data_IF_869240798891
#
_entry.id   IF_869240798891
#
_cell.length_a   1.000
_cell.length_b   1.000
_cell.length_c   1.000
_cell.angle_alpha   90.00
_cell.angle_beta   90.00
_cell.angle_gamma   90.00
#
_symmetry.space_group_name_H-M   'P 1'
#
loop_
_entity.id
_entity.type
_entity.pdbx_description
1 polymer ?
#
# COMPACT_ATOMS: atom_id res chain seq x y z
N UNK A 1 10.44 -19.23 -16.00
CA UNK A 1 11.70 -20.00 -15.42
C UNK A 1 12.21 -19.07 -14.25
N UNK A 2 12.50 -17.76 -14.01
CA UNK A 2 13.35 -17.00 -13.61
C UNK A 2 12.78 -16.76 -12.13
N UNK A 3 11.29 -16.22 -12.69
CA UNK A 3 10.43 -16.23 -11.26
C UNK A 3 10.24 -17.08 -10.14
N UNK A 4 9.53 -18.13 -11.19
CA UNK A 4 9.06 -19.33 -10.25
C UNK A 4 10.21 -19.45 -9.39
N UNK A 5 11.58 -19.85 -9.85
CA UNK A 5 12.97 -20.02 -9.20
C UNK A 5 13.00 -19.17 -8.04
N UNK A 6 13.05 -17.78 -8.13
CA UNK A 6 13.23 -16.37 -7.43
C UNK A 6 12.36 -16.22 -6.41
N UNK A 7 10.82 -16.58 -6.59
CA UNK A 7 10.10 -16.83 -5.47
C UNK A 7 9.94 -17.76 -4.35
N UNK A 8 10.34 -18.88 -5.39
CA UNK A 8 10.51 -19.86 -4.60
C UNK A 8 11.80 -19.90 -3.03
N UNK A 9 12.86 -19.14 -3.89
CA UNK A 9 13.95 -18.89 -2.90
C UNK A 9 13.97 -17.70 -1.94
N UNK A 10 12.80 -16.91 -2.25
CA UNK A 10 12.25 -15.31 -1.39
C UNK A 10 11.63 -16.12 -0.57
N UNK A 11 11.13 -17.24 -0.04
CA UNK A 11 10.48 -17.94 1.14
C UNK A 11 11.44 -18.62 2.13
N UNK A 12 12.84 -19.09 1.55
CA UNK A 12 13.82 -18.55 2.67
C UNK A 12 14.12 -17.48 3.06
N UNK A 13 14.16 -17.41 4.52
CA UNK A 13 15.09 -16.15 5.13
C UNK A 13 16.16 -15.96 5.41
N UNK A 14 17.10 -16.22 4.53
CA UNK A 14 18.76 -15.90 4.37
C UNK A 14 18.64 -15.14 3.29
N UNK A 15 17.80 -14.97 2.28
CA UNK A 15 17.74 -14.02 0.59
C UNK A 15 16.85 -12.87 0.81
N UNK A 16 16.00 -13.48 1.33
CA UNK A 16 14.33 -12.78 1.27
C UNK A 16 14.87 -10.75 0.88
N UNK A 17 15.43 -10.17 1.56
CA UNK A 17 15.79 -9.02 1.68
C UNK A 17 16.22 -8.31 -0.07
N UNK A 18 17.21 -9.15 -0.97
CA UNK A 18 17.49 -8.93 -2.20
C UNK A 18 16.35 -9.44 -3.28
N UNK A 19 15.48 -10.66 -2.57
CA UNK A 19 15.02 -11.58 -3.54
C UNK A 19 13.88 -10.77 -3.82
N UNK A 20 12.88 -9.94 -2.90
CA UNK A 20 11.73 -9.00 -3.10
C UNK A 20 11.76 -8.02 -4.33
N UNK A 21 13.23 -7.26 -4.19
CA UNK A 21 12.89 -6.55 -5.34
C UNK A 21 13.20 -6.79 -6.60
N UNK A 22 13.53 -8.08 -6.76
CA UNK A 22 14.05 -8.69 -7.71
C UNK A 22 12.44 -9.22 -8.61
N UNK A 23 11.72 -10.02 -7.31
CA UNK A 23 10.47 -10.07 -7.85
C UNK A 23 9.43 -9.28 -8.46
N UNK A 24 9.40 -7.94 -7.61
CA UNK A 24 8.74 -7.08 -7.80
C UNK A 24 8.86 -6.68 -9.03
N UNK A 25 10.42 -6.37 -9.57
CA UNK A 25 10.70 -5.99 -10.71
C UNK A 25 10.56 -7.05 -12.10
N UNK A 26 10.41 -8.27 -11.94
CA UNK A 26 9.88 -9.53 -12.83
C UNK A 26 8.70 -9.18 -12.97
N UNK A 27 7.85 -9.22 -11.94
CA UNK A 27 6.26 -9.06 -11.76
C UNK A 27 5.96 -7.36 -12.33
N UNK A 28 6.85 -6.78 -12.18
CA UNK A 28 6.52 -5.24 -12.75
C UNK A 28 6.48 -4.88 -14.28
N UNK A 29 7.67 -5.77 -15.25
CA UNK A 29 7.93 -5.68 -16.84
C UNK A 29 7.39 -6.82 -16.91
N UNK A 30 6.25 -7.71 -16.55
CA UNK A 30 5.60 -8.98 -17.37
C UNK A 30 4.28 -8.47 -18.27
N UNK A 31 3.71 -9.50 -18.90
CA UNK A 31 2.75 -9.04 -19.47
C UNK A 31 1.27 -9.39 -18.37
N UNK A 32 0.03 -8.60 -18.61
CA UNK A 32 -1.00 -8.33 -17.89
C UNK A 32 -1.27 -9.70 -17.64
N UNK A 33 -0.90 -11.07 -18.29
CA UNK A 33 -1.90 -12.25 -17.60
C UNK A 33 -1.13 -12.73 -16.87
N UNK A 34 0.07 -12.74 -17.19
CA UNK A 34 1.46 -13.60 -16.08
C UNK A 34 1.23 -12.63 -14.66
N UNK A 35 0.85 -10.93 -14.24
CA UNK A 35 1.20 -10.09 -13.96
C UNK A 35 -0.40 -10.71 -13.41
N UNK A 36 -1.59 -10.47 -13.57
CA UNK A 36 -2.21 -10.86 -12.97
C UNK A 36 -2.73 -12.03 -12.23
N UNK A 37 -1.92 -13.34 -12.77
CA UNK A 37 -1.94 -14.55 -11.96
C UNK A 37 -1.15 -14.96 -11.07
N UNK A 38 0.11 -14.03 -10.84
CA UNK A 38 1.00 -14.42 -10.15
C UNK A 38 1.25 -13.46 -8.72
N UNK A 39 0.71 -12.00 -8.91
CA UNK A 39 1.05 -10.78 -8.17
C UNK A 39 0.41 -10.83 -6.80
N UNK A 40 -0.98 -11.64 -7.05
CA UNK A 40 -1.55 -11.61 -5.76
C UNK A 40 -0.80 -12.85 -4.61
N UNK A 41 -0.15 -13.77 -5.04
CA UNK A 41 0.79 -14.52 -4.38
C UNK A 41 1.99 -13.84 -3.52
N UNK A 42 2.45 -13.36 -3.98
CA UNK A 42 3.30 -12.45 -3.80
C UNK A 42 3.57 -11.67 -3.40
N UNK A 43 2.06 -10.34 -3.16
CA UNK A 43 1.65 -9.53 -2.17
C UNK A 43 1.19 -10.33 -1.11
N UNK A 44 0.48 -11.32 -1.02
CA UNK A 44 0.47 -12.04 0.58
C UNK A 44 1.73 -11.97 1.47
N UNK A 45 2.72 -12.41 0.29
CA UNK A 45 3.68 -12.94 1.24
C UNK A 45 4.12 -10.94 1.64
N UNK A 46 4.41 -10.05 0.72
CA UNK A 46 4.44 -8.64 1.63
C UNK A 46 3.57 -7.92 2.64
N UNK A 47 2.60 -8.69 2.38
CA UNK A 47 1.12 -8.60 3.43
C UNK A 47 1.49 -8.69 5.10
N UNK A 48 2.19 -10.11 4.95
CA UNK A 48 2.13 -10.79 6.04
C UNK A 48 3.77 -10.52 6.69
N UNK A 49 4.88 -9.33 6.06
CA UNK A 49 5.76 -8.33 6.77
C UNK A 49 5.25 -6.99 6.82
N UNK A 50 4.07 -7.07 6.76
CA UNK A 50 3.52 -5.31 7.10
C UNK A 50 2.09 -5.72 8.31
N UNK A 51 1.58 -6.54 8.18
CA UNK A 51 0.62 -7.18 9.22
C UNK A 51 0.93 -7.48 10.39
N UNK A 52 0.49 -6.60 11.47
CA UNK A 52 0.40 -6.56 13.00
C UNK A 52 -0.23 -7.96 13.14
N UNK A 53 0.22 -8.85 14.43
CA UNK A 53 -1.03 -10.19 14.83
C UNK A 53 -1.83 -9.54 15.89
N UNK A 54 -3.14 -9.79 15.27
CA UNK A 54 -4.58 -9.60 15.76
C UNK A 54 -4.83 -10.85 17.20
N UNK A 55 -3.86 -10.89 17.69
CA UNK A 55 -3.88 -11.84 18.72
C UNK A 55 -3.78 -11.29 20.26
N UNK A 56 -4.78 -11.19 20.92
CA UNK A 56 -4.49 -10.16 22.27
C UNK A 56 -3.46 -10.80 23.17
N UNK A 57 -2.63 -12.24 22.91
CA UNK A 57 -1.91 -12.42 23.90
C UNK A 57 -0.63 -11.60 23.95
N UNK A 58 -0.67 -11.16 24.84
CA UNK A 58 0.38 -10.30 25.29
C UNK A 58 2.39 -10.77 24.49
N UNK A 59 1.97 -11.78 25.21
CA UNK A 59 3.82 -12.88 24.67
C UNK A 59 3.84 -13.17 23.45
N UNK A 60 2.51 -13.59 22.51
CA UNK A 60 2.66 -13.68 20.85
C UNK A 60 3.18 -12.32 20.24
N UNK A 61 2.41 -10.93 20.61
CA UNK A 61 2.45 -10.07 20.03
C UNK A 61 3.93 -9.55 20.60
N UNK A 62 4.60 -9.16 21.32
CA UNK A 62 5.81 -8.98 22.31
C UNK A 62 7.26 -9.79 21.50
N UNK A 63 6.51 -11.23 21.07
CA UNK A 63 7.57 -12.33 20.31
C UNK A 63 7.54 -11.65 18.57
N UNK A 64 6.22 -11.47 18.21
CA UNK A 64 6.51 -11.01 17.03
C UNK A 64 6.48 -9.31 16.40
N UNK A 65 6.71 -8.93 17.64
CA UNK A 65 6.87 -6.94 17.26
C UNK A 65 8.81 -7.31 17.66
N UNK A 66 9.09 -8.28 18.62
CA UNK A 66 10.84 -8.40 18.87
C UNK A 66 11.65 -8.86 17.23
N UNK A 67 11.03 -9.90 16.73
CA UNK A 67 11.25 -10.49 15.48
C UNK A 67 10.97 -9.94 14.22
N UNK A 68 10.51 -8.84 13.87
CA UNK A 68 9.77 -8.18 12.65
C UNK A 68 11.39 -7.24 12.52
N UNK A 69 11.82 -7.73 11.05
CA UNK A 69 12.46 -7.21 11.00
C UNK A 69 12.50 -5.92 10.14
N UNK A 70 12.33 -4.36 10.71
CA UNK A 70 12.43 -3.47 9.82
C UNK A 70 12.63 -3.33 8.68
N UNK A 71 13.69 -3.84 8.44
CA UNK A 71 13.73 -3.54 6.89
C UNK A 71 13.54 -4.12 5.75
N UNK A 72 13.03 -5.39 6.42
CA UNK A 72 12.44 -6.44 5.52
C UNK A 72 10.69 -6.15 5.47
N UNK A 73 10.24 -5.39 6.67
CA UNK A 73 9.05 -4.71 6.63
C UNK A 73 9.14 -3.25 5.71
N UNK A 74 9.94 -2.52 5.12
CA UNK A 74 10.60 -1.65 4.74
C UNK A 74 10.40 -2.10 3.04
N UNK A 75 11.44 -3.47 2.69
CA UNK A 75 11.46 -3.97 1.18
C UNK A 75 9.92 -4.29 0.93
N UNK A 76 9.36 -4.53 1.99
CA UNK A 76 7.95 -5.60 1.32
C UNK A 76 6.89 -3.73 1.34
N UNK A 77 7.18 -3.42 1.96
CA UNK A 77 6.15 -2.05 1.67
C UNK A 77 6.54 -0.91 -0.25
N UNK A 78 7.74 -1.18 -0.28
CA UNK A 78 8.14 -0.48 -1.60
C UNK A 78 7.98 -1.65 -2.43
N UNK A 79 7.80 -2.79 -2.41
CA UNK A 79 7.50 -3.75 -3.62
C UNK A 79 5.93 -3.37 -3.60
N UNK A 80 5.29 -3.40 -2.85
CA UNK A 80 3.83 -3.09 -2.38
C UNK A 80 3.23 -2.25 -3.06
N UNK A 81 3.99 -0.94 -2.95
CA UNK A 81 3.84 0.46 -3.65
C UNK A 81 3.83 0.35 -5.09
N UNK A 82 5.59 -0.72 -5.62
CA UNK A 82 5.23 -0.65 -7.26
C UNK A 82 4.21 -2.01 -8.10
N UNK A 83 3.87 -2.62 -7.06
CA UNK A 83 3.10 -3.37 -7.17
C UNK A 83 1.53 -2.98 -7.44
N UNK A 84 1.11 -2.36 -6.73
CA UNK A 84 -0.43 -1.84 -6.62
C UNK A 84 -0.15 -0.73 -8.02
N UNK A 85 0.93 0.09 -8.00
CA UNK A 85 1.09 0.93 -9.00
C UNK A 85 0.76 -0.20 -11.01
N UNK A 86 1.78 -0.89 -10.46
CA UNK A 86 1.38 -1.42 -12.27
C UNK A 86 -0.07 -1.93 -11.99
N UNK A 87 -0.17 -3.05 -10.73
CA UNK A 87 -2.06 -3.42 -11.00
C UNK A 87 -3.19 -2.87 -11.22
N UNK A 88 -3.14 -1.05 -10.50
CA UNK A 88 -3.84 -0.09 -10.65
C UNK A 88 -4.26 0.52 -12.10
N UNK A 89 -2.74 1.28 -12.27
CA UNK A 89 -2.83 2.57 -12.97
C UNK A 89 -2.18 1.52 -14.49
N UNK A 90 -1.07 0.52 -14.66
CA UNK A 90 -1.27 -0.08 -15.75
C UNK A 90 -2.11 -1.14 -16.11
N UNK A 91 -2.39 -2.20 -15.46
CA UNK A 91 -3.29 -3.12 -15.78
C UNK A 91 -4.82 -2.65 -15.56
N UNK A 92 -5.00 -1.56 -15.04
CA UNK A 92 -5.92 -0.84 -14.52
C UNK A 92 -7.25 -2.06 -13.96
N UNK A 93 -6.45 -2.97 -13.14
CA UNK A 93 -7.31 -3.64 -11.99
C UNK A 93 -7.91 -5.31 -13.21
N UNK A 94 -8.76 -6.36 -12.05
CA UNK A 94 -9.52 -6.80 -12.72
C UNK A 94 -10.83 -7.28 -12.32
N UNK A 95 -11.39 -8.02 -12.76
CA UNK A 95 -13.11 -7.84 -11.79
C UNK A 95 -13.61 -7.54 -10.74
N UNK A 96 -14.17 -6.77 -10.49
CA UNK A 96 -15.11 -5.60 -9.43
C UNK A 96 -14.62 -6.40 -8.25
N UNK A 97 -15.03 -7.63 -8.17
CA UNK A 97 -15.51 -8.01 -6.76
C UNK A 97 -13.98 -8.81 -6.09
N UNK A 98 -13.16 -9.26 -7.28
CA UNK A 98 -11.68 -9.50 -7.21
C UNK A 98 -10.61 -8.22 -6.38
N UNK A 99 -10.88 -6.87 -7.39
CA UNK A 99 -10.38 -6.00 -7.35
C UNK A 99 -10.32 -5.49 -5.37
N UNK A 100 -11.81 -5.78 -5.15
CA UNK A 100 -12.07 -4.73 -3.83
C UNK A 100 -11.61 -5.60 -2.44
N UNK A 101 -11.67 -7.47 -2.97
CA UNK A 101 -11.34 -8.02 -1.69
C UNK A 101 -9.73 -7.68 -2.02
N UNK A 102 -9.10 -7.77 -2.75
CA UNK A 102 -7.28 -7.66 -3.16
C UNK A 102 -7.38 -6.14 -1.99
N UNK A 103 -7.58 -4.92 -2.52
CA UNK A 103 -7.53 -3.78 -2.30
C UNK A 103 -7.95 -4.00 -0.68
N UNK A 104 -8.98 -4.17 -0.07
CA UNK A 104 -9.10 -4.41 1.27
C UNK A 104 -8.05 -4.95 1.79
N UNK A 105 -7.76 -6.01 1.63
CA UNK A 105 -6.31 -7.11 1.91
C UNK A 105 -5.05 -6.08 2.46
N UNK A 106 -5.00 -4.28 0.84
CA UNK A 106 -3.98 -4.03 1.48
C UNK A 106 -4.43 -2.88 2.47
N UNK A 107 -4.97 -2.23 2.25
CA UNK A 107 -6.13 -1.13 3.46
C UNK A 107 -5.84 -1.82 4.90
N UNK A 108 -6.42 -3.07 4.80
CA UNK A 108 -6.13 -3.76 6.30
C UNK A 108 -4.93 -3.71 6.71
N UNK A 109 -4.26 -4.67 5.95
CA UNK A 109 -2.63 -4.43 6.38
C UNK A 109 -2.18 -2.74 6.66
N UNK A 110 -2.30 -2.02 5.98
CA UNK A 110 -1.59 -0.48 6.20
C UNK A 110 -2.22 0.37 7.16
N UNK A 111 -3.62 0.51 7.44
CA UNK A 111 -5.05 0.68 8.53
C UNK A 111 -5.63 -0.25 9.23
N UNK A 112 -4.87 -1.11 9.88
CA UNK A 112 -5.88 -1.58 10.97
C UNK A 112 -7.09 -1.64 11.57
N UNK A 113 -8.04 -1.81 11.28
CA UNK A 113 -9.28 -1.71 12.04
C UNK A 113 -9.22 -1.26 13.76
N UNK A 114 -9.34 -0.60 14.48
CA UNK A 114 -8.84 -0.06 15.89
C UNK A 114 -7.70 -0.09 16.07
N UNK A 115 -6.61 0.00 15.44
CA UNK A 115 -5.41 0.74 15.54
C UNK A 115 -5.35 1.92 15.56
N UNK A 116 -4.64 2.96 16.77
CA UNK A 116 -4.48 4.21 16.41
C UNK A 116 -3.49 4.33 15.51
N UNK A 117 -2.34 3.81 15.10
CA UNK A 117 -1.26 4.02 14.10
C UNK A 117 -1.40 3.81 12.92
N UNK A 118 -1.23 3.77 11.91
CA UNK A 118 -0.48 3.49 10.46
C UNK A 118 0.82 2.23 10.66
N UNK A 119 0.94 1.38 9.59
CA UNK A 119 1.87 0.43 9.79
C UNK A 119 2.69 0.31 8.00
N UNK A 120 3.79 0.70 8.06
CA UNK A 120 4.76 0.47 9.39
C UNK A 120 4.92 1.98 9.73
N UNK A 121 5.55 2.29 11.34
CA UNK A 121 5.06 3.43 11.59
C UNK A 121 6.56 4.13 11.62
N UNK A 122 7.45 3.77 10.77
CA UNK A 122 9.04 4.24 11.15
C UNK A 122 8.87 4.68 9.19
N UNK A 123 7.82 4.98 8.67
CA UNK A 123 7.84 5.13 6.94
C UNK A 123 6.99 6.60 6.96
N UNK A 124 7.46 7.27 6.32
CA UNK A 124 7.18 8.93 5.90
C UNK A 124 5.84 8.63 5.31
N UNK A 125 4.97 9.52 5.71
CA UNK A 125 2.97 9.57 5.93
C UNK A 125 2.98 9.59 4.31
N UNK A 126 3.67 10.45 3.68
CA UNK A 126 3.26 10.54 1.63
C UNK A 126 3.13 9.42 0.94
N UNK A 127 4.06 7.93 1.33
CA UNK A 127 4.06 6.95 0.95
C UNK A 127 2.43 6.54 0.99
N UNK A 128 1.85 6.21 2.51
CA UNK A 128 0.52 6.23 2.15
C UNK A 128 -0.22 6.89 1.61
N UNK A 129 -0.04 8.41 1.09
CA UNK A 129 -0.73 9.38 0.47
C UNK A 129 -0.72 8.74 -1.03
N UNK A 130 0.60 8.26 -1.38
CA UNK A 130 0.55 7.77 -2.63
C UNK A 130 -0.19 6.67 -3.03
N UNK A 131 -0.25 5.56 -2.08
CA UNK A 131 -0.71 4.31 -2.19
C UNK A 131 -2.30 4.63 -2.47
N UNK A 132 -3.04 5.45 -1.72
CA UNK A 132 -4.30 5.94 -1.87
C UNK A 132 -4.33 6.59 -3.35
N UNK A 133 -3.58 7.30 -3.75
CA UNK A 133 -3.95 8.25 -5.07
C UNK A 133 -4.11 7.23 -5.60
N UNK A 134 -3.23 6.04 -5.83
CA UNK A 134 -3.12 5.26 -7.22
C UNK A 134 -4.73 4.42 -6.88
N UNK A 135 -4.80 3.97 -5.66
CA UNK A 135 -6.19 3.17 -5.71
C UNK A 135 -7.29 4.22 -5.99
N UNK A 136 -7.31 5.20 -6.15
CA UNK A 136 -8.43 6.50 -6.23
C UNK A 136 -8.40 6.87 -7.70
N UNK A 137 -7.23 6.65 -8.53
CA UNK A 137 -7.26 6.15 -10.25
C UNK A 137 -8.77 5.72 -10.76
N UNK A 138 -8.16 4.27 -10.55
CA UNK A 138 -9.26 3.85 -10.71
C UNK A 138 -10.71 3.57 -10.16
N UNK A 139 -10.61 3.93 -8.98
CA UNK A 139 -11.46 3.21 -7.89
C UNK A 139 -11.83 4.12 -7.24
N UNK A 140 -12.34 5.31 -7.38
CA UNK A 140 -12.51 6.58 -6.96
C UNK A 140 -13.48 6.01 -5.37
N UNK A 141 -14.52 5.34 -6.01
CA UNK A 141 -15.71 5.13 -4.66
C UNK A 141 -15.19 4.22 -3.54
N UNK A 142 -14.16 2.94 -3.97
CA UNK A 142 -13.84 2.51 -3.23
C UNK A 142 -12.61 3.18 -2.09
N UNK A 143 -12.00 4.48 -2.64
CA UNK A 143 -11.12 5.28 -1.97
C UNK A 143 -11.80 5.65 -1.07
N UNK A 144 -12.57 6.51 -2.11
CA UNK A 144 -13.37 7.55 -0.70
C UNK A 144 -14.54 6.87 0.46
N UNK A 145 -14.79 6.07 0.09
CA UNK A 145 -15.84 5.14 1.29
C UNK A 145 -15.08 3.96 2.46
N UNK A 146 -14.36 3.60 1.49
CA UNK A 146 -13.23 2.38 2.53
C UNK A 146 -12.23 3.02 3.03
N UNK A 147 -11.47 3.90 2.35
CA UNK A 147 -10.80 4.43 3.16
C UNK A 147 -10.39 5.75 3.49
N UNK A 148 -11.26 7.13 2.97
CA UNK A 148 -10.84 8.33 3.22
C UNK A 148 -12.19 8.40 4.26
N UNK A 149 -13.04 7.99 4.51
CA UNK A 149 -13.95 8.21 5.36
C UNK A 149 -13.52 7.40 6.74
N UNK A 150 -13.33 6.05 6.68
CA UNK A 150 -12.43 5.54 7.98
C UNK A 150 -11.31 6.59 8.61
N UNK A 151 -10.15 7.20 7.84
CA UNK A 151 -9.11 7.39 7.78
C UNK A 151 -10.08 9.04 8.43
N UNK A 152 -10.56 9.50 8.41
CA UNK A 152 -11.44 11.24 8.59
C UNK A 152 -12.25 11.01 9.67
N UNK A 153 -12.74 9.47 9.99
CA UNK A 153 -13.89 9.25 10.90
C UNK A 153 -15.00 9.72 11.06
N UNK A 154 -15.45 9.68 10.14
CA UNK A 154 -16.78 10.18 8.96
C UNK A 154 -17.96 9.14 9.46
N UNK A 155 -19.47 9.31 9.79
CA UNK A 155 -19.91 8.35 10.16
C UNK A 155 -20.07 7.60 11.67
N UNK A 156 -19.04 7.90 12.32
CA UNK A 156 -18.83 7.19 13.30
C UNK A 156 -19.65 7.49 14.77
N UNK A 157 -20.44 6.77 15.21
CA UNK A 157 -21.28 7.33 16.61
C UNK A 157 -20.30 7.78 17.50
N UNK A 158 -20.83 8.75 18.39
CA UNK A 158 -19.89 9.53 19.20
C UNK A 158 -19.30 8.73 20.24
N UNK A 159 -19.74 7.43 20.96
CA UNK A 159 -19.15 6.24 21.49
C UNK A 159 -18.36 5.41 20.60
N UNK A 160 -17.95 5.37 19.42
CA UNK A 160 -16.58 4.96 18.95
C UNK A 160 -16.17 5.87 17.87
N UNK A 161 -16.37 7.45 18.45
CA UNK A 161 -15.40 8.43 17.93
C UNK A 161 -14.38 8.67 18.68
N UNK A 162 -13.02 8.11 17.81
CA UNK A 162 -11.61 8.49 18.38
C UNK A 162 -10.58 8.96 17.57
N UNK A 163 -10.19 10.09 17.33
CA UNK A 163 -9.48 10.52 17.08
C UNK A 163 -8.15 10.33 16.98
N UNK A 164 -7.70 10.22 15.75
CA UNK A 164 -6.42 9.18 15.46
C UNK A 164 -5.26 10.10 14.46
N UNK A 165 -4.69 11.44 15.19
CA UNK A 165 -4.41 12.16 14.61
C UNK A 165 -3.30 11.97 12.73
N UNK A 166 -2.67 11.06 12.65
CA UNK A 166 -1.91 10.21 12.16
C UNK A 166 -3.12 10.07 11.44
N UNK A 167 -3.87 9.25 11.13
CA UNK A 167 -4.58 8.72 10.02
C UNK A 167 -5.43 10.13 9.64
N UNK A 168 -5.79 10.72 10.73
CA UNK A 168 -6.86 11.63 9.60
C UNK A 168 -5.55 12.79 9.00
N UNK A 169 -4.50 12.94 9.52
CA UNK A 169 -2.99 13.53 8.63
C UNK A 169 -3.48 12.96 7.08
N UNK A 170 -2.93 11.62 6.70
CA UNK A 170 -3.21 10.87 5.94
C UNK A 170 -4.56 11.43 5.07
N UNK A 171 -5.61 10.87 5.89
CA UNK A 171 -6.75 10.94 5.22
C UNK A 171 -7.23 12.46 5.01
N UNK A 172 -6.96 13.42 5.19
CA UNK A 172 -7.11 14.93 4.50
C UNK A 172 -6.00 15.77 3.40
N UNK A 173 -5.04 14.98 3.90
CA UNK A 173 -3.67 15.08 2.46
C UNK A 173 -4.38 14.53 1.43
N UNK A 174 -4.68 13.02 1.18
CA UNK A 174 -5.28 12.26 0.00
C UNK A 174 -6.39 12.86 -0.29
N UNK A 175 -7.43 13.18 0.74
CA UNK A 175 -8.71 14.04 0.20
C UNK A 175 -7.95 15.37 -0.76
N UNK A 176 -7.37 16.07 -0.08
CA UNK A 176 -6.63 17.37 -1.12
C UNK A 176 -6.06 17.21 -2.37
N UNK A 177 -5.24 16.16 -2.35
CA UNK A 177 -4.30 15.59 -3.62
C UNK A 177 -5.33 14.93 -4.64
N UNK A 178 -6.57 14.42 -4.26
CA UNK A 178 -7.30 13.91 -4.92
C UNK A 178 -8.20 14.71 -5.51
N UNK A 179 -8.43 15.78 -4.85
CA UNK A 179 -9.62 16.93 -5.39
C UNK A 179 -8.78 17.90 -6.43
N UNK A 180 -7.27 18.17 -5.58
CA UNK A 180 -6.30 18.71 -6.89
C UNK A 180 -6.03 18.22 -8.10
N UNK A 181 -5.89 16.78 -8.24
CA UNK A 181 -5.96 16.35 -9.41
C UNK A 181 -7.00 16.01 -10.17
N UNK A 182 -7.91 16.16 -9.72
CA UNK A 182 -9.10 16.08 -10.32
C UNK A 182 -9.87 17.17 -10.91
N UNK A 183 -9.53 18.28 -10.39
CA UNK A 183 -9.83 19.71 -10.80
C UNK A 183 -8.33 20.36 -11.76
N UNK A 184 -7.77 19.58 -11.71
CA UNK A 184 -6.19 20.17 -12.96
C UNK A 184 -6.64 18.97 -14.14
N UNK A 185 -7.13 18.55 -14.00
CA UNK A 185 -7.13 16.97 -14.96
C UNK A 185 -5.77 16.61 -15.36
N UNK A 186 -5.16 16.14 -14.12
CA UNK A 186 -3.65 15.57 -14.23
C UNK A 186 -3.96 14.10 -14.79
N UNK A 187 -2.65 13.76 -15.73
CA UNK A 187 -2.59 12.55 -16.32
C UNK A 187 -2.72 11.39 -15.21
N UNK A 188 -2.12 10.15 -15.44
CA UNK A 188 -2.02 9.09 -14.90
C UNK A 188 -0.53 9.19 -13.94
N UNK A 189 -0.68 8.88 -12.39
CA UNK A 189 0.76 9.30 -12.06
C UNK A 189 1.42 8.00 -12.33
N UNK A 190 3.04 8.94 -12.25
CA UNK A 190 4.27 7.90 -12.77
C UNK A 190 4.43 7.13 -11.89
N UNK A 191 5.20 5.97 -12.29
CA UNK A 191 5.81 5.05 -11.74
C UNK A 191 6.55 5.12 -10.42
N UNK A 192 6.80 4.44 -9.48
CA UNK A 192 7.60 4.71 -8.02
C UNK A 192 9.03 4.38 -8.82
N UNK A 193 9.81 5.22 -7.98
CA UNK A 193 11.25 5.55 -8.67
C UNK A 193 11.60 5.54 -7.39
N UNK A 194 12.96 4.96 -6.94
CA UNK A 194 13.29 4.56 -5.79
C UNK A 194 14.18 6.24 -5.60
N UNK A 195 14.26 6.26 -4.14
CA UNK A 195 15.30 7.64 -3.94
C UNK A 195 14.61 8.98 -3.94
N UNK A 196 13.75 9.25 -4.19
CA UNK A 196 12.91 10.50 -4.57
C UNK A 196 11.74 10.59 -3.78
N UNK A 197 11.65 11.08 -2.33
CA UNK A 197 10.50 11.46 -2.00
C UNK A 197 9.72 13.01 -2.47
N UNK A 198 9.36 12.40 -2.96
CA UNK A 198 8.47 13.70 -3.81
C UNK A 198 7.73 14.09 -2.74
N UNK A 199 7.43 15.89 -2.81
CA UNK A 199 6.03 16.14 -2.16
C UNK A 199 5.02 15.38 -2.60
N UNK A 200 4.05 15.00 -1.24
CA UNK A 200 2.73 15.13 -1.62
C UNK A 200 2.06 15.57 -2.54
N UNK A 201 2.35 16.89 -3.02
CA UNK A 201 1.64 17.43 -4.05
C UNK A 201 2.66 17.67 -5.20
N UNK A 202 2.08 17.97 -6.44
CA UNK A 202 2.59 18.14 -7.85
C UNK A 202 3.56 19.57 -7.89
N UNK A 203 4.06 19.99 -6.78
CA UNK A 203 4.82 21.60 -7.10
C UNK A 203 6.34 21.41 -7.51
N UNK A 204 6.27 20.64 -8.71
CA UNK A 204 7.19 20.81 -9.58
C UNK A 204 6.81 22.05 -10.47
N UNK A 205 6.23 23.57 -10.46
CA UNK A 205 6.35 23.61 -11.23
C UNK A 205 7.17 24.34 -12.01
N UNK A 206 7.49 23.75 -12.99
CA UNK A 206 8.18 24.36 -14.10
C UNK A 206 7.90 25.55 -14.94
N UNK A 207 8.84 26.83 -13.94
CA UNK A 207 8.80 28.09 -14.30
C UNK A 207 8.60 27.82 -15.82
N UNK A 208 7.89 28.09 -16.81
CA UNK A 208 8.23 29.24 -17.98
C UNK A 208 8.82 30.50 -17.70
#
# INVERSE_FOLDING_TARGET
MLYQTTFELSSRKKHSLALYPLITCLLCVSQKQFFLNNWHIFLQNCLSHLKMPSNNSIRKQIETLQNKDPKMSRVALESLYRLLWVYVIRIKCESNTVTQSRLMSIVSALFPKGSRSVVPRDTPLNIFVKIIQFIAQERLDFAMKEIIFDLLSVGKSTKTFTINPERMNIGLRVFLVIADSLQQKDGEPPMPTTGVILPSGNTLRVKK
#
